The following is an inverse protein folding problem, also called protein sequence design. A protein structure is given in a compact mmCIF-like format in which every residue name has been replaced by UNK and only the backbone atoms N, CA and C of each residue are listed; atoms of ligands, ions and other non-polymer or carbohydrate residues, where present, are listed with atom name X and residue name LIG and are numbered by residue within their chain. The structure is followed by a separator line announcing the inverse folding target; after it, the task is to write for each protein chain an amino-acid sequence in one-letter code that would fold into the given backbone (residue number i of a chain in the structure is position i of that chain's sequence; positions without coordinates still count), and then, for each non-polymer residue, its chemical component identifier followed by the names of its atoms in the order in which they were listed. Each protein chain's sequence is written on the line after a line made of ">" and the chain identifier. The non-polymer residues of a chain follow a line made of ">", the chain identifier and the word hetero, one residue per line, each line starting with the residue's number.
data_IF_621247838767
#
_entry.id   IF_621247838767
#
_cell.length_a   1.000
_cell.length_b   1.000
_cell.length_c   1.000
_cell.angle_alpha   90.00
_cell.angle_beta   90.00
_cell.angle_gamma   90.00
#
_symmetry.space_group_name_H-M   'P 1'
#
loop_
_entity.id
_entity.type
_entity.pdbx_description
1 polymer ?
#
# COMPACT_ATOMS: atom_id res chain seq x y z
N UNK A 1 72.97 -15.86 49.79
CA UNK A 1 71.57 -14.95 50.07
C UNK A 1 70.47 -15.84 49.57
N UNK A 2 69.24 -15.93 50.41
CA UNK A 2 68.71 -16.95 50.49
C UNK A 2 66.85 -15.47 49.53
N UNK A 3 66.44 -15.81 48.75
CA UNK A 3 65.48 -15.22 48.18
C UNK A 3 64.09 -15.66 48.73
N UNK A 4 63.38 -14.97 50.02
CA UNK A 4 61.99 -15.36 49.80
C UNK A 4 60.79 -14.81 49.22
N UNK A 5 59.96 -15.47 48.29
CA UNK A 5 59.24 -15.19 47.74
C UNK A 5 57.65 -14.91 48.40
N UNK A 6 57.33 -13.46 48.45
CA UNK A 6 56.19 -12.97 49.06
C UNK A 6 54.87 -13.37 48.12
N UNK A 7 54.07 -14.68 48.45
CA UNK A 7 52.92 -14.86 48.15
C UNK A 7 52.26 -13.30 47.53
N UNK A 8 51.25 -13.24 46.79
CA UNK A 8 50.05 -12.33 46.66
C UNK A 8 48.91 -12.76 46.96
N UNK A 9 48.57 -11.98 47.90
CA UNK A 9 47.21 -12.87 48.55
C UNK A 9 45.69 -12.17 47.35
N UNK A 10 45.10 -12.96 47.36
CA UNK A 10 43.93 -12.94 46.07
C UNK A 10 43.34 -12.20 46.86
N UNK A 11 42.92 -10.81 46.50
CA UNK A 11 41.52 -10.07 47.02
C UNK A 11 40.19 -10.67 46.43
N UNK A 12 39.65 -10.80 47.05
CA UNK A 12 37.94 -11.17 46.46
C UNK A 12 36.91 -10.14 46.37
N UNK A 13 36.14 -10.56 45.37
CA UNK A 13 35.54 -9.49 44.64
C UNK A 13 34.76 -8.90 45.35
N UNK A 14 34.73 -7.33 45.49
CA UNK A 14 33.41 -6.39 46.58
C UNK A 14 32.35 -6.03 44.82
N UNK A 15 31.31 -6.19 46.13
CA UNK A 15 30.41 -5.85 44.87
C UNK A 15 30.54 -4.39 44.59
N UNK A 16 30.64 -3.61 43.67
CA UNK A 16 30.24 -2.20 43.15
C UNK A 16 28.41 -1.50 43.66
N UNK A 17 28.68 -1.20 44.83
CA UNK A 17 27.23 -0.63 44.97
C UNK A 17 27.19 0.80 44.17
N UNK A 18 26.32 0.84 43.06
CA UNK A 18 26.12 1.91 42.14
C UNK A 18 25.02 2.47 42.76
N UNK A 19 25.76 4.12 43.27
CA UNK A 19 25.30 5.53 44.02
C UNK A 19 23.87 5.42 42.99
N UNK A 20 23.28 6.15 44.11
CA UNK A 20 21.47 5.62 43.67
C UNK A 20 21.45 7.26 42.74
N UNK A 21 22.68 8.26 42.72
CA UNK A 21 22.26 8.89 41.65
C UNK A 21 22.89 8.86 40.74
N UNK A 22 23.97 7.86 40.65
CA UNK A 22 24.20 7.27 38.95
C UNK A 22 23.11 6.40 38.19
N UNK A 23 22.68 5.56 39.17
CA UNK A 23 21.04 5.04 38.66
C UNK A 23 19.97 6.03 38.31
N UNK A 24 20.02 6.98 39.27
CA UNK A 24 18.69 8.09 38.41
C UNK A 24 19.02 8.29 37.08
N UNK A 25 20.39 9.34 37.12
CA UNK A 25 21.17 9.38 35.47
C UNK A 25 20.75 8.39 34.37
N UNK A 26 20.62 7.32 34.59
CA UNK A 26 20.77 6.51 33.97
C UNK A 26 19.68 5.72 33.58
N UNK A 27 18.55 6.27 34.21
CA UNK A 27 17.37 5.89 34.18
C UNK A 27 15.87 7.13 33.32
N UNK A 28 17.19 8.23 33.84
CA UNK A 28 16.18 9.78 33.06
C UNK A 28 16.99 9.03 31.56
N UNK A 29 18.34 9.35 31.18
CA UNK A 29 18.94 8.16 29.97
C UNK A 29 17.89 7.49 28.96
N UNK A 30 17.84 6.43 29.88
CA UNK A 30 16.40 5.65 29.28
C UNK A 30 15.32 6.05 28.95
N UNK A 31 14.61 6.80 29.83
CA UNK A 31 13.56 7.97 29.29
C UNK A 31 13.75 8.44 28.26
N UNK A 32 14.52 8.86 27.81
CA UNK A 32 15.05 10.00 27.18
C UNK A 32 15.08 9.42 25.90
N UNK A 33 15.35 8.29 25.74
CA UNK A 33 15.95 7.32 24.81
C UNK A 33 14.15 6.53 24.31
N UNK A 34 13.35 6.44 25.11
CA UNK A 34 12.29 6.01 24.91
C UNK A 34 11.46 6.83 24.30
N UNK A 35 11.40 8.47 24.91
CA UNK A 35 10.89 9.28 23.92
C UNK A 35 11.27 9.91 23.11
N UNK A 36 12.47 9.57 22.71
CA UNK A 36 13.30 9.64 21.37
C UNK A 36 12.70 8.90 20.72
N UNK A 37 12.25 7.29 20.65
CA UNK A 37 11.76 6.19 20.05
C UNK A 37 10.44 6.30 19.41
N UNK A 38 9.77 7.01 20.78
CA UNK A 38 8.32 7.27 20.80
C UNK A 38 7.99 8.54 19.65
N UNK A 39 9.32 9.73 19.51
CA UNK A 39 9.25 10.88 18.36
C UNK A 39 9.30 9.55 17.09
N UNK A 40 10.26 9.10 16.71
CA UNK A 40 10.47 8.61 15.19
C UNK A 40 8.83 7.31 14.61
N UNK A 41 8.25 7.46 15.99
CA UNK A 41 6.92 6.89 15.32
C UNK A 41 6.00 7.60 14.66
N UNK A 42 5.69 8.62 14.64
CA UNK A 42 4.61 9.69 13.78
C UNK A 42 4.99 10.89 13.25
N UNK A 43 6.07 10.43 11.98
CA UNK A 43 5.60 11.24 10.68
C UNK A 43 5.40 10.69 9.40
N UNK A 44 3.93 9.94 9.33
CA UNK A 44 3.62 9.92 7.98
C UNK A 44 2.31 10.58 8.64
N UNK A 45 1.42 11.16 7.76
CA UNK A 45 0.26 11.92 7.81
C UNK A 45 0.41 13.29 7.33
N UNK A 46 1.42 14.31 7.54
CA UNK A 46 1.11 15.81 7.07
C UNK A 46 1.02 15.95 5.43
N UNK A 47 1.75 14.99 4.71
CA UNK A 47 1.78 14.93 3.32
C UNK A 47 0.93 15.05 2.51
N UNK A 48 -0.49 14.40 2.92
CA UNK A 48 -1.70 14.16 2.54
C UNK A 48 -2.48 15.67 1.90
N UNK A 49 -2.47 16.65 3.37
CA UNK A 49 -3.05 17.64 3.41
C UNK A 49 -2.76 18.93 2.51
N UNK A 50 -1.76 18.90 2.20
CA UNK A 50 -0.84 19.76 1.32
C UNK A 50 -1.84 19.56 -0.19
N UNK A 51 -1.31 18.18 -0.54
CA UNK A 51 -1.92 17.68 -1.90
C UNK A 51 -3.18 17.91 -1.83
N UNK A 52 -4.19 17.74 -1.22
CA UNK A 52 -5.24 17.88 -0.98
C UNK A 52 -5.82 19.17 -1.43
N UNK A 53 -5.47 20.62 -0.77
CA UNK A 53 -5.37 21.86 -1.34
C UNK A 53 -5.20 22.16 -2.33
N UNK A 54 -3.85 21.60 -2.69
CA UNK A 54 -3.20 21.92 -3.95
C UNK A 54 -4.26 21.63 -5.32
N UNK A 55 -4.58 20.50 -4.86
CA UNK A 55 -5.61 19.61 -6.16
C UNK A 55 -7.14 20.52 -5.90
N UNK A 56 -7.82 21.05 -5.10
CA UNK A 56 -8.88 21.78 -5.24
C UNK A 56 -9.10 23.07 -5.99
N UNK A 57 -7.64 23.89 -5.95
CA UNK A 57 -6.71 24.92 -6.70
C UNK A 57 -6.23 24.08 -7.77
N UNK A 58 -6.22 23.64 -8.29
CA UNK A 58 -5.65 23.31 -9.70
C UNK A 58 -6.77 22.29 -10.75
N UNK A 59 -7.40 21.49 -10.03
CA UNK A 59 -8.77 21.18 -10.97
C UNK A 59 -9.92 22.20 -11.23
N UNK A 60 -9.91 23.21 -10.29
CA UNK A 60 -10.28 24.69 -10.32
C UNK A 60 -10.24 25.53 -11.63
N UNK A 61 -9.38 25.38 -11.71
CA UNK A 61 -8.55 25.80 -13.22
C UNK A 61 -8.99 24.38 -14.48
N UNK A 62 -8.99 23.56 -14.48
CA UNK A 62 -9.01 22.88 -15.33
C UNK A 62 -10.62 22.86 -15.87
N UNK A 63 -11.59 22.84 -15.02
CA UNK A 63 -12.75 22.95 -14.98
C UNK A 63 -13.32 24.46 -15.66
N UNK A 64 -12.54 25.32 -15.26
CA UNK A 64 -12.57 26.61 -16.01
C UNK A 64 -12.63 27.21 -17.79
N UNK A 65 -12.06 25.79 -18.10
CA UNK A 65 -11.30 26.50 -19.22
C UNK A 65 -12.34 25.27 -20.39
N UNK A 66 -13.17 24.07 -19.95
CA UNK A 66 -14.12 23.66 -20.44
C UNK A 66 -15.27 23.57 -19.82
N UNK A 67 -15.71 24.94 -19.95
CA UNK A 67 -17.17 25.31 -19.80
C UNK A 67 -18.08 25.43 -21.17
N UNK A 68 -18.07 24.13 -21.90
CA UNK A 68 -19.29 24.00 -22.97
C UNK A 68 -19.76 22.86 -23.16
N UNK A 69 -21.04 22.34 -22.95
CA UNK A 69 -21.81 21.19 -23.11
C UNK A 69 -21.73 19.89 -21.76
N UNK A 70 -23.50 20.00 -21.08
CA UNK A 70 -23.54 19.31 -20.20
C UNK A 70 -24.34 18.25 -20.79
N UNK A 71 -24.12 17.16 -20.99
CA UNK A 71 -25.25 15.45 -20.73
C UNK A 71 -24.95 14.71 -20.11
N UNK A 72 -25.46 14.38 -19.04
CA UNK A 72 -25.51 13.14 -18.23
C UNK A 72 -25.09 11.90 -18.71
N UNK A 73 -24.37 11.00 -18.52
CA UNK A 73 -24.47 9.40 -19.22
C UNK A 73 -23.44 8.86 -18.03
N UNK A 74 -23.38 9.56 -16.78
CA UNK A 74 -22.74 8.82 -15.46
C UNK A 74 -22.73 7.12 -14.80
N UNK A 75 -22.57 5.95 -15.95
CA UNK A 75 -21.85 4.96 -16.03
C UNK A 75 -20.68 5.01 -16.51
N UNK A 76 -20.19 4.88 -14.97
CA UNK A 76 -18.47 4.17 -15.13
C UNK A 76 -18.42 3.39 -15.69
N UNK A 77 -17.75 3.12 -17.10
CA UNK A 77 -17.19 2.30 -17.81
C UNK A 77 -16.32 1.77 -17.08
N UNK A 78 -16.37 0.68 -16.15
CA UNK A 78 -15.36 -0.17 -15.45
C UNK A 78 -14.07 -0.71 -16.37
N UNK A 79 -14.46 -1.75 -17.46
CA UNK A 79 -13.35 -1.44 -18.04
C UNK A 79 -12.88 -1.08 -18.62
N UNK A 80 -12.89 -0.39 -19.18
CA UNK A 80 -12.51 0.84 -20.13
C UNK A 80 -11.96 1.33 -18.58
N UNK A 81 -12.14 2.04 -17.76
CA UNK A 81 -11.10 2.52 -15.91
C UNK A 81 -10.31 1.33 -16.04
N UNK A 82 -10.36 0.10 -15.94
CA UNK A 82 -9.60 -0.88 -15.21
C UNK A 82 -8.48 -0.83 -16.21
N UNK A 83 -8.69 -0.94 -17.68
CA UNK A 83 -7.86 -0.90 -18.98
C UNK A 83 -6.88 0.03 -19.13
N UNK A 84 -7.07 1.31 -18.68
CA UNK A 84 -6.24 2.60 -18.57
C UNK A 84 -5.49 2.44 -17.53
N UNK A 85 -6.61 2.27 -16.18
CA UNK A 85 -5.72 1.94 -15.31
C UNK A 85 -4.72 0.87 -14.82
N UNK A 86 -4.63 -0.19 -15.40
CA UNK A 86 -4.00 -1.24 -15.51
C UNK A 86 -2.25 -0.54 -15.67
N UNK A 87 -2.36 -0.08 -17.33
CA UNK A 87 -1.36 0.64 -17.88
C UNK A 87 -0.55 1.69 -17.10
N UNK A 88 -1.50 2.81 -15.73
CA UNK A 88 -0.95 3.62 -15.71
C UNK A 88 -0.09 2.75 -14.41
N UNK A 89 -0.78 2.19 -14.09
CA UNK A 89 -0.50 1.81 -12.40
C UNK A 89 0.93 1.29 -12.46
N UNK A 90 1.08 0.13 -13.44
CA UNK A 90 2.40 -0.57 -14.01
C UNK A 90 3.32 0.46 -14.54
N UNK A 91 3.08 1.43 -15.04
CA UNK A 91 4.23 2.67 -15.46
C UNK A 91 4.35 3.55 -14.28
N UNK A 92 3.93 3.87 -13.00
CA UNK A 92 3.77 4.45 -11.81
C UNK A 92 4.72 3.63 -10.77
N UNK A 93 3.86 2.65 -10.24
CA UNK A 93 4.67 1.67 -9.70
C UNK A 93 5.82 1.11 -9.75
N UNK A 94 5.77 0.78 -10.65
CA UNK A 94 7.58 0.46 -11.03
C UNK A 94 8.43 1.54 -11.63
N UNK A 95 9.52 1.57 -10.30
CA UNK A 95 10.58 3.03 -10.05
C UNK A 95 12.07 1.81 -9.86
N UNK A 96 12.47 2.29 -11.18
CA UNK A 96 14.01 2.19 -11.40
C UNK A 96 14.92 3.25 -11.31
N UNK A 97 15.51 3.79 -10.73
CA UNK A 97 16.13 5.42 -10.56
C UNK A 97 17.92 5.10 -11.15
N UNK A 98 18.42 3.69 -10.93
CA UNK A 98 19.59 3.22 -11.56
C UNK A 98 20.39 3.82 -12.77
N UNK A 99 19.69 3.94 -13.45
CA UNK A 99 20.11 4.68 -14.99
C UNK A 99 18.95 5.63 -16.04
N UNK A 100 19.66 6.90 -16.00
CA UNK A 100 18.94 8.15 -16.63
C UNK A 100 17.72 7.28 -17.42
N UNK A 101 18.67 6.82 -18.26
CA UNK A 101 17.86 6.24 -19.52
C UNK A 101 16.42 5.40 -19.76
N UNK A 102 16.09 4.75 -18.13
CA UNK A 102 14.90 3.84 -17.93
C UNK A 102 14.15 4.75 -16.67
N UNK A 103 14.93 5.94 -16.36
CA UNK A 103 13.60 6.88 -15.34
C UNK A 103 13.01 7.89 -17.18
N UNK A 104 14.06 8.17 -17.77
CA UNK A 104 13.24 8.96 -19.08
C UNK A 104 12.19 8.14 -19.73
N UNK A 105 12.34 6.64 -19.73
CA UNK A 105 11.32 6.26 -20.60
C UNK A 105 10.17 5.52 -19.73
N UNK A 106 9.96 5.99 -18.53
CA UNK A 106 9.49 5.49 -17.50
C UNK A 106 8.52 7.05 -17.51
N UNK A 107 9.45 7.94 -17.56
CA UNK A 107 8.28 9.24 -17.64
C UNK A 107 7.62 9.75 -18.86
N UNK A 108 8.23 9.79 -19.99
CA UNK A 108 7.80 9.40 -21.22
C UNK A 108 6.22 8.35 -21.32
N UNK A 109 6.72 7.38 -20.78
CA UNK A 109 5.37 6.45 -20.73
C UNK A 109 4.62 7.08 -19.49
N UNK A 110 4.91 7.73 -18.63
CA UNK A 110 3.82 8.64 -17.47
C UNK A 110 2.95 9.80 -18.43
N UNK A 111 3.80 10.36 -18.91
CA UNK A 111 3.40 11.45 -19.82
C UNK A 111 1.48 11.32 -20.49
N UNK A 112 1.97 10.26 -21.14
CA UNK A 112 0.49 9.94 -21.94
C UNK A 112 -0.88 9.60 -20.92
N UNK A 113 -0.74 9.46 -19.48
CA UNK A 113 -1.74 9.19 -18.85
C UNK A 113 -1.92 10.51 -17.86
N UNK A 114 -1.15 11.32 -16.95
CA UNK A 114 -1.16 12.50 -16.38
C UNK A 114 -1.69 13.80 -17.43
N UNK A 115 -2.66 14.63 -17.26
CA UNK A 115 -3.03 15.86 -17.40
C UNK A 115 -1.95 16.89 -17.00
N UNK A 116 -0.79 16.82 -16.49
CA UNK A 116 0.04 17.99 -15.97
C UNK A 116 1.52 17.46 -16.02
N UNK A 117 2.71 17.85 -16.95
CA UNK A 117 4.21 18.01 -16.71
C UNK A 117 4.73 16.75 -15.66
N UNK A 118 4.94 15.66 -16.13
CA UNK A 118 5.91 14.43 -15.22
C UNK A 118 6.78 14.55 -15.23
N UNK A 119 7.37 15.72 -15.87
CA UNK A 119 9.25 15.80 -15.94
C UNK A 119 10.20 16.10 -14.62
N UNK A 120 9.35 16.47 -13.48
CA UNK A 120 9.33 16.92 -11.90
C UNK A 120 8.95 15.96 -10.85
N UNK A 121 8.55 14.93 -11.71
CA UNK A 121 8.03 13.61 -10.44
C UNK A 121 9.35 13.21 -9.52
N UNK A 122 9.23 13.21 -8.50
CA UNK A 122 9.95 12.77 -7.44
C UNK A 122 9.33 11.82 -6.58
N UNK A 123 10.39 10.35 -6.74
CA UNK A 123 9.72 9.20 -5.99
C UNK A 123 9.72 8.90 -4.49
N UNK A 124 10.67 9.96 -4.52
CA UNK A 124 11.55 10.36 -2.70
C UNK A 124 12.12 8.42 -2.67
N UNK A 125 12.74 7.94 -3.40
CA UNK A 125 13.83 6.85 -3.77
C UNK A 125 15.24 6.96 -3.91
N UNK A 126 15.77 6.22 -3.04
CA UNK A 126 17.47 6.49 -3.12
C UNK A 126 17.93 6.00 -4.58
N UNK A 127 18.39 6.21 -5.43
CA UNK A 127 19.42 5.38 -6.71
C UNK A 127 19.40 4.22 -6.50
N UNK A 128 19.65 3.31 -5.60
CA UNK A 128 20.33 2.26 -5.00
C UNK A 128 18.49 1.51 -4.45
N UNK A 129 17.55 1.97 -4.40
CA UNK A 129 16.18 1.45 -4.11
C UNK A 129 15.71 1.19 -4.80
N UNK A 130 15.49 0.49 -5.30
CA UNK A 130 13.68 -0.12 -6.46
C UNK A 130 12.44 -0.51 -6.28
N UNK A 131 11.87 -0.35 -6.62
CA UNK A 131 10.11 -0.76 -6.64
C UNK A 131 9.84 -1.51 -7.78
N UNK A 132 9.61 -2.50 -7.56
CA UNK A 132 8.63 -3.60 -8.31
C UNK A 132 7.45 -4.07 -7.99
N UNK A 133 6.76 -3.72 -9.07
CA UNK A 133 5.17 -4.26 -9.11
C UNK A 133 4.98 -5.45 -9.64
N UNK A 134 4.17 -6.44 -8.53
CA UNK A 134 4.06 -7.95 -8.58
C UNK A 134 2.55 -8.22 -8.89
N UNK A 135 1.81 -7.01 -8.38
CA UNK A 135 0.28 -7.60 -8.48
C UNK A 135 -0.35 -6.29 -8.42
N UNK A 136 -1.41 -6.37 -9.60
CA UNK A 136 -2.65 -5.18 -8.84
C UNK A 136 -4.32 -5.27 -9.33
N UNK A 137 -4.80 -4.58 -8.38
CA UNK A 137 -6.31 -5.11 -8.50
C UNK A 137 -6.95 -4.02 -8.73
N UNK A 138 -7.88 -3.57 -9.38
CA UNK A 138 -8.91 -2.65 -9.29
C UNK A 138 -10.18 -3.07 -8.19
N UNK A 139 -9.88 -2.46 -7.13
CA UNK A 139 -10.99 -2.63 -5.62
C UNK A 139 -12.16 -1.87 -5.61
N UNK A 140 -12.39 -0.56 -6.51
CA UNK A 140 -13.23 0.28 -6.31
C UNK A 140 -13.30 1.44 -7.31
N UNK A 141 -14.25 2.05 -7.75
CA UNK A 141 -14.15 3.46 -7.98
C UNK A 141 -15.04 4.29 -7.71
N UNK A 142 -14.67 5.68 -7.47
CA UNK A 142 -15.69 6.30 -6.49
C UNK A 142 -15.69 7.32 -7.52
N UNK A 143 -17.23 8.13 -7.09
CA UNK A 143 -17.11 9.44 -8.03
C UNK A 143 -16.85 10.36 -6.88
N UNK A 144 -16.18 11.58 -6.69
CA UNK A 144 -15.88 12.78 -6.25
C UNK A 144 -16.59 13.73 -6.50
N UNK A 145 -16.90 15.04 -5.87
CA UNK A 145 -17.24 16.38 -6.70
C UNK A 145 -16.68 16.63 -7.60
N UNK A 146 -15.61 16.14 -8.07
CA UNK A 146 -14.56 17.04 -8.96
C UNK A 146 -13.73 16.41 -10.21
N UNK A 147 -13.80 14.94 -9.48
CA UNK A 147 -12.87 14.17 -9.92
C UNK A 147 -13.23 12.69 -9.76
N UNK A 148 -12.71 11.49 -10.52
CA UNK A 148 -13.32 9.76 -9.83
C UNK A 148 -12.17 9.15 -9.12
N UNK A 149 -12.18 8.54 -8.07
CA UNK A 149 -10.80 7.88 -7.68
C UNK A 149 -11.20 6.45 -7.78
N UNK A 150 -10.04 5.55 -8.58
CA UNK A 150 -9.55 4.31 -8.60
C UNK A 150 -8.88 4.29 -7.40
N UNK A 151 -9.50 3.09 -7.00
CA UNK A 151 -8.54 2.48 -5.77
C UNK A 151 -8.40 1.32 -6.13
N UNK A 152 -7.47 0.97 -6.04
CA UNK A 152 -6.40 -0.62 -6.74
C UNK A 152 -5.49 -1.01 -5.57
N UNK A 153 -5.66 -2.32 -4.74
CA UNK A 153 -4.79 -2.67 -4.23
C UNK A 153 -3.59 -3.53 -5.23
N UNK A 154 -2.39 -2.45 -4.64
CA UNK A 154 -1.26 -2.89 -5.37
C UNK A 154 -0.22 -3.57 -4.50
N UNK A 155 0.51 -4.75 -4.87
CA UNK A 155 1.78 -5.65 -4.47
C UNK A 155 2.91 -5.76 -4.88
N UNK A 156 3.76 -4.60 -4.14
CA UNK A 156 5.03 -4.36 -4.90
C UNK A 156 6.00 -4.77 -4.10
N UNK A 157 7.63 -5.41 -4.86
CA UNK A 157 8.50 -5.23 -4.15
C UNK A 157 9.45 -4.17 -4.19
N UNK A 158 10.10 -3.87 -2.57
CA UNK A 158 10.87 -2.67 -2.50
C UNK A 158 12.60 -3.26 -2.27
N UNK A 159 13.98 -3.35 -3.20
CA UNK A 159 14.78 -3.86 -3.26
C UNK A 159 15.94 -2.54 -2.95
N UNK A 160 16.68 -2.71 -1.69
CA UNK A 160 17.83 -1.65 -1.43
C UNK A 160 18.57 -2.94 -1.93
N UNK A 161 20.13 -2.02 -2.62
CA UNK A 161 21.10 -2.13 -2.68
C UNK A 161 22.40 -1.67 -1.52
N UNK A 162 22.81 -2.00 -0.41
CA UNK A 162 23.32 -1.49 0.83
C UNK A 162 24.68 -2.41 0.31
N UNK A 163 25.47 -1.25 1.02
CA UNK A 163 27.11 -2.00 1.23
C UNK A 163 27.08 -2.33 2.70
N UNK A 164 27.64 -3.29 2.88
CA UNK A 164 27.93 -4.14 4.13
C UNK A 164 28.87 -3.69 4.56
N UNK A 165 29.45 -2.93 5.19
CA UNK A 165 30.49 -2.02 6.05
C UNK A 165 31.57 -3.18 6.94
N UNK A 166 31.44 -4.28 7.26
CA UNK A 166 32.50 -5.33 8.17
C UNK A 166 32.86 -6.39 6.36
N UNK A 167 31.84 -6.64 5.65
CA UNK A 167 31.99 -7.64 4.22
C UNK A 167 33.05 -6.74 3.38
N UNK A 168 32.53 -5.33 3.14
CA UNK A 168 33.15 -4.60 2.28
C UNK A 168 31.98 -5.35 1.20
N UNK A 169 30.75 -6.07 0.67
CA UNK A 169 30.68 -6.68 -0.25
C UNK A 169 29.00 -5.86 -0.02
N UNK A 170 28.33 -6.04 -1.68
CA UNK A 170 26.83 -5.35 -1.88
C UNK A 170 26.08 -6.21 -1.27
N UNK A 171 25.10 -5.96 -0.97
CA UNK A 171 23.66 -6.33 0.20
C UNK A 171 22.51 -6.50 -0.52
N UNK A 172 21.79 -7.27 -1.04
CA UNK A 172 20.08 -7.15 -1.69
C UNK A 172 19.69 -7.07 -0.18
N UNK A 173 18.10 -6.31 -0.42
CA UNK A 173 17.73 -6.32 0.79
C UNK A 173 16.09 -6.61 0.24
N UNK A 174 15.36 -6.94 0.60
CA UNK A 174 14.06 -6.89 -0.14
C UNK A 174 12.77 -6.99 0.51
N UNK A 175 12.07 -6.54 0.40
CA UNK A 175 10.45 -6.39 1.23
C UNK A 175 9.30 -6.25 0.37
N UNK A 176 8.54 -7.46 0.44
CA UNK A 176 6.70 -7.19 0.12
C UNK A 176 5.80 -6.59 1.02
N UNK A 177 5.18 -5.43 -0.10
CA UNK A 177 4.19 -4.35 1.03
C UNK A 177 2.94 -4.61 -0.16
N UNK A 178 1.86 -4.52 0.48
CA UNK A 178 1.09 -4.76 -0.02
C UNK A 178 -0.01 -2.77 0.66
N UNK A 179 -0.60 -2.34 -0.46
CA UNK A 179 -0.76 -0.99 -0.21
C UNK A 179 -2.16 -0.47 -1.09
N UNK A 180 -3.20 0.28 -0.75
CA UNK A 180 -3.81 0.58 -1.57
C UNK A 180 -3.74 2.06 -2.28
N UNK A 181 -3.61 1.60 -3.62
CA UNK A 181 -3.26 2.87 -4.54
C UNK A 181 -4.11 3.82 -4.76
N UNK A 182 -4.45 5.12 -4.34
CA UNK A 182 -5.68 6.04 -4.57
C UNK A 182 -5.49 7.04 -5.56
N UNK A 183 -5.93 6.59 -6.92
CA UNK A 183 -6.14 7.31 -8.34
C UNK A 183 -6.83 8.35 -8.89
N UNK A 184 -6.49 9.89 -8.32
CA UNK A 184 -7.73 10.83 -8.71
C UNK A 184 -7.55 10.71 -10.47
N UNK A 185 -9.00 10.28 -11.18
CA UNK A 185 -8.62 11.12 -12.51
C UNK A 185 -10.35 11.86 -12.88
N UNK A 186 -10.34 12.18 -14.06
CA UNK A 186 -11.05 12.30 -15.09
C UNK A 186 -11.33 11.50 -16.04
N UNK A 187 -13.02 11.28 -16.05
CA UNK A 187 -13.51 10.86 -17.33
C UNK A 187 -14.12 11.76 -18.26
N UNK A 188 -14.20 12.09 -19.60
CA UNK A 188 -15.17 12.47 -20.10
C UNK A 188 -14.59 12.04 -22.08
N UNK A 189 -15.58 12.10 -22.58
CA UNK A 189 -15.56 11.13 -24.32
C UNK A 189 -15.25 10.04 -24.21
N UNK A 190 -14.89 9.39 -23.45
CA UNK A 190 -14.61 7.81 -23.27
C UNK A 190 -13.07 8.31 -23.11
N UNK A 191 -12.08 9.34 -23.43
CA UNK A 191 -11.18 9.43 -22.74
C UNK A 191 -11.20 9.76 -21.12
N UNK A 192 -9.35 9.01 -20.20
CA UNK A 192 -9.43 9.16 -19.23
C UNK A 192 -8.03 9.88 -19.33
N UNK A 193 -7.94 10.97 -18.07
CA UNK A 193 -6.50 11.20 -17.56
C UNK A 193 -6.41 11.29 -16.03
N UNK A 194 -5.30 11.26 -15.88
CA UNK A 194 -5.20 10.66 -13.80
C UNK A 194 -4.84 12.29 -13.65
N UNK A 195 -5.35 13.12 -13.11
CA UNK A 195 -5.45 14.81 -12.72
C UNK A 195 -4.63 15.32 -11.44
N UNK A 196 -3.77 14.28 -10.58
CA UNK A 196 -3.28 14.07 -9.42
C UNK A 196 -2.37 13.35 -9.59
N UNK A 197 -1.26 13.40 -8.53
CA UNK A 197 -0.17 12.27 -8.19
C UNK A 197 -1.23 11.25 -6.98
N UNK A 198 -0.80 10.41 -7.33
CA UNK A 198 -1.40 9.23 -6.86
C UNK A 198 -1.28 9.11 -5.27
N UNK A 199 -2.03 8.56 -4.42
CA UNK A 199 -1.46 8.69 -2.94
C UNK A 199 -1.82 7.10 -2.41
N UNK A 200 -1.41 6.61 -1.63
CA UNK A 200 -1.37 5.55 -0.73
C UNK A 200 -2.63 5.53 0.46
N UNK A 201 -3.34 4.81 0.65
CA UNK A 201 -4.20 4.58 1.80
C UNK A 201 -3.81 3.44 2.53
N UNK A 202 -4.89 3.32 3.67
CA UNK A 202 -4.58 1.99 4.43
C UNK A 202 -5.44 1.08 4.36
N UNK A 203 -5.92 -0.37 4.32
CA UNK A 203 -6.50 -1.07 3.89
C UNK A 203 -8.02 -0.52 4.59
N UNK A 204 -9.49 -0.94 4.20
CA UNK A 204 -10.17 -0.76 4.63
C UNK A 204 -10.99 -2.26 4.75
N UNK A 205 -11.60 -2.77 5.54
CA UNK A 205 -12.04 -3.96 5.59
C UNK A 205 -13.28 -3.82 5.04
N UNK A 206 -13.55 -4.99 4.09
CA UNK A 206 -14.47 -5.47 2.80
C UNK A 206 -15.59 -6.30 3.71
N UNK A 207 -15.55 -6.49 4.44
CA UNK A 207 -16.37 -7.56 5.34
C UNK A 207 -17.21 -6.70 6.29
N UNK A 208 -18.80 -6.97 5.91
CA UNK A 208 -19.61 -6.72 6.45
C UNK A 208 -20.62 -8.18 6.94
N UNK A 209 -21.68 -7.52 8.09
CA UNK A 209 -22.34 -8.94 8.24
C UNK A 209 -23.82 -8.10 7.44
N UNK A 210 -24.85 -8.63 6.62
CA UNK A 210 -25.68 -8.22 6.58
C UNK A 210 -26.56 -9.02 7.13
N UNK A 211 -28.03 -8.53 7.20
CA UNK A 211 -29.12 -9.67 7.69
C UNK A 211 -29.22 -10.59 7.13
N UNK A 212 -28.96 -12.19 7.42
CA UNK A 212 -29.48 -13.12 6.64
C UNK A 212 -30.53 -13.15 6.05
N UNK A 213 -30.89 -13.64 4.77
CA UNK A 213 -32.20 -14.21 4.42
C UNK A 213 -32.87 -15.17 5.83
N UNK A 214 -34.24 -14.83 5.79
CA UNK A 214 -34.84 -15.84 6.18
C UNK A 214 -34.58 -17.24 5.47
N UNK A 215 -33.87 -18.17 6.11
CA UNK A 215 -33.96 -19.49 5.26
C UNK A 215 -35.39 -20.20 5.62
N UNK A 216 -36.01 -20.05 4.63
CA UNK A 216 -37.30 -20.83 4.43
C UNK A 216 -36.91 -22.15 4.97
N UNK A 217 -37.56 -22.38 6.30
CA UNK A 217 -37.57 -23.70 6.62
C UNK A 217 -38.78 -24.70 5.59
N UNK A 218 -37.84 -25.85 5.09
CA UNK A 218 -38.60 -26.45 3.94
C UNK A 218 -39.40 -27.47 4.72
N UNK A 219 -40.48 -26.53 5.83
CA UNK A 219 -40.97 -27.40 6.17
C UNK A 219 -42.30 -27.35 5.37
N UNK A 220 -42.62 -26.79 4.49
CA UNK A 220 -43.48 -26.31 3.51
C UNK A 220 -43.36 -27.67 2.60
N UNK A 221 -42.38 -28.92 3.04
CA UNK A 221 -43.12 -29.83 2.16
C UNK A 221 -44.46 -30.55 1.80
N UNK A 222 -44.88 -29.78 0.97
CA UNK A 222 -46.16 -30.56 -0.16
C UNK A 222 -45.78 -31.92 -0.47
N UNK A 223 -46.60 -32.90 -0.10
CA UNK A 223 -46.59 -33.80 0.06
C UNK A 223 -46.15 -34.79 -1.45
N UNK A 224 -46.19 -33.62 -2.70
CA UNK A 224 -45.68 -33.78 -3.49
C UNK A 224 -43.86 -33.60 -3.73
N UNK A 225 -43.46 -33.04 -3.02
CA UNK A 225 -42.16 -32.74 -2.79
C UNK A 225 -41.33 -34.46 -1.94
N UNK A 226 -42.26 -34.73 -0.87
CA UNK A 226 -42.00 -35.58 -0.21
C UNK A 226 -41.73 -36.99 -1.19
N UNK A 227 -42.06 -37.08 -2.36
CA UNK A 227 -42.18 -38.11 -3.09
C UNK A 227 -41.25 -37.80 -3.65
N UNK A 228 -40.46 -36.97 -4.33
CA UNK A 228 -39.67 -36.62 -5.54
C UNK A 228 -38.28 -36.59 -4.59
N UNK A 229 -38.23 -36.12 -3.49
CA UNK A 229 -36.89 -35.84 -2.47
C UNK A 229 -36.26 -37.06 -2.99
N UNK A 230 -36.13 -38.23 -2.74
CA UNK A 230 -35.61 -39.15 -2.56
C UNK A 230 -34.30 -39.89 -3.78
N UNK A 231 -35.35 -39.28 -5.10
CA UNK A 231 -34.65 -39.50 -6.55
C UNK A 231 -34.00 -38.64 -6.44
N UNK A 232 -34.13 -37.01 -6.06
CA UNK A 232 -33.54 -36.20 -6.21
C UNK A 232 -31.83 -36.46 -5.68
N UNK A 233 -32.27 -37.07 -4.35
CA UNK A 233 -30.97 -36.89 -3.36
C UNK A 233 -30.29 -38.43 -4.50
N UNK A 234 -30.68 -39.24 -4.90
CA UNK A 234 -30.04 -40.36 -5.32
C UNK A 234 -29.08 -39.80 -6.67
N UNK A 235 -29.98 -38.94 -7.62
CA UNK A 235 -29.40 -37.96 -8.85
C UNK A 235 -27.98 -37.29 -9.00
N UNK A 236 -28.09 -36.63 -7.30
CA UNK A 236 -27.28 -35.54 -7.32
C UNK A 236 -25.87 -35.92 -6.99
N UNK A 237 -25.60 -37.40 -5.72
CA UNK A 237 -24.35 -38.11 -6.42
C UNK A 237 -24.14 -38.23 -7.58
N UNK A 238 -24.34 -38.53 -8.36
CA UNK A 238 -24.19 -39.09 -9.83
C UNK A 238 -24.09 -37.73 -10.66
N UNK A 239 -24.64 -36.67 -10.49
CA UNK A 239 -24.74 -35.46 -11.44
C UNK A 239 -23.04 -34.87 -11.05
N UNK A 240 -22.82 -34.56 -9.67
CA UNK A 240 -21.52 -33.96 -9.28
C UNK A 240 -20.50 -35.05 -9.55
N UNK A 241 -20.62 -36.42 -9.46
CA UNK A 241 -19.26 -37.45 -10.07
C UNK A 241 -19.59 -37.44 -11.52
N UNK A 242 -20.00 -36.54 -12.29
CA UNK A 242 -19.69 -36.60 -14.09
C UNK A 242 -19.40 -35.33 -14.26
N UNK A 243 -19.84 -33.85 -13.13
CA UNK A 243 -20.11 -32.62 -13.98
C UNK A 243 -19.03 -31.63 -12.75
N UNK A 244 -18.99 -32.26 -11.61
CA UNK A 244 -17.59 -31.25 -10.58
C UNK A 244 -16.12 -32.26 -10.77
#
# INVERSE_FOLDING_TARGET
>A
MKFEKKEKKVKSPKLKQVSQKKANIFIVFIAILFVGVLAVGTIKNLSSVTAIEKLNKEIVTLKKDNLSTETEITQTDYPLVERYMGGFVSAYMNVDLSKDEIVQHRLKNLEKYFAFDVSKLNDNLDKKTTRKLTSLNLLSVQTMKQYDLAKYKVEYEITEMSLNEKTKKEEKRSSKVTSILCIPYIQSDGLITVVSLPYFSSEQDVYGKAPALEMSESSDTTEAMAKVKPSIEKYLPTFFKKYA
#
